data_IF_543950284891
#
_entry.id   IF_543950284891
#
_cell.length_a   1.000
_cell.length_b   1.000
_cell.length_c   1.000
_cell.angle_alpha   90.00
_cell.angle_beta   90.00
_cell.angle_gamma   90.00
#
_symmetry.space_group_name_H-M   'P 1'
#
loop_
_entity.id
_entity.type
_entity.pdbx_description
1 polymer ?
#
# COMPACT_ATOMS: atom_id res chain seq x y z
N UNK A 1 7.18 12.51 24.50
CA UNK A 1 8.23 12.40 23.44
C UNK A 1 8.87 10.80 23.08
N UNK A 2 7.87 9.46 23.92
CA UNK A 2 8.08 8.40 23.88
C UNK A 2 6.93 7.73 23.34
N UNK A 3 6.14 8.29 22.28
CA UNK A 3 4.46 7.73 22.33
C UNK A 3 4.45 7.15 21.01
N UNK A 4 3.94 6.15 20.41
CA UNK A 4 4.02 5.51 19.27
C UNK A 4 2.30 4.78 19.10
N UNK A 5 1.41 5.36 18.04
CA UNK A 5 0.47 5.23 17.93
C UNK A 5 0.40 3.76 17.38
N UNK A 6 -1.05 2.72 17.26
CA UNK A 6 -1.26 1.74 17.17
C UNK A 6 -2.44 1.74 16.40
N UNK A 7 -2.78 0.51 15.47
CA UNK A 7 -4.28 0.59 15.24
C UNK A 7 -4.64 1.25 14.28
N UNK A 8 -6.07 1.55 14.32
CA UNK A 8 -6.41 3.06 13.86
C UNK A 8 -6.44 3.99 13.97
N UNK A 9 -5.28 4.41 15.42
CA UNK A 9 -4.92 5.50 15.89
C UNK A 9 -3.09 5.58 14.58
N UNK A 10 -2.91 4.87 14.33
CA UNK A 10 -1.54 5.11 13.29
C UNK A 10 -1.95 5.27 11.70
N UNK A 11 -3.21 5.06 11.58
CA UNK A 11 -3.90 5.87 9.95
C UNK A 11 -3.36 4.30 8.92
N UNK A 12 -2.86 3.25 9.82
CA UNK A 12 -3.04 1.81 8.70
C UNK A 12 -3.67 0.94 8.37
N UNK A 13 -4.75 2.16 8.62
CA UNK A 13 -6.21 1.10 8.35
C UNK A 13 -5.99 0.97 6.16
N UNK A 14 -6.62 -0.28 6.73
CA UNK A 14 -7.21 -0.47 4.76
C UNK A 14 -8.26 0.88 4.10
N UNK A 15 -7.85 1.43 3.07
CA UNK A 15 -8.47 2.30 2.72
C UNK A 15 -9.28 1.68 1.64
N UNK A 16 -9.69 0.49 1.18
CA UNK A 16 -10.50 0.17 0.49
C UNK A 16 -11.70 -0.57 1.26
N UNK A 17 -11.10 -1.53 2.59
CA UNK A 17 -11.96 -2.55 3.17
C UNK A 17 -12.39 -1.52 4.47
N UNK A 18 -11.94 -0.44 5.04
CA UNK A 18 -11.71 -0.05 6.24
C UNK A 18 -11.48 -0.70 7.39
N UNK A 19 -11.19 -1.84 7.39
CA UNK A 19 -10.64 -2.83 7.87
C UNK A 19 -9.24 -2.58 9.06
N UNK A 20 -9.57 -1.61 9.98
CA UNK A 20 -8.23 -1.94 11.04
C UNK A 20 -7.34 -2.91 11.64
N UNK A 21 -8.43 -3.68 12.27
CA UNK A 21 -8.03 -5.28 12.90
C UNK A 21 -6.59 -5.56 11.95
N UNK A 22 -7.36 -6.42 10.70
CA UNK A 22 -6.97 -7.03 9.28
C UNK A 22 -5.42 -6.36 9.25
N UNK A 23 -4.96 -4.81 9.27
CA UNK A 23 -4.25 -4.81 8.58
C UNK A 23 -3.11 -4.46 9.94
N UNK A 24 -3.86 -4.03 11.33
CA UNK A 24 -3.06 -4.21 12.46
C UNK A 24 -2.20 -5.91 12.99
N UNK A 25 -3.25 -6.84 12.38
CA UNK A 25 -2.70 -8.06 12.88
C UNK A 25 -1.34 -8.44 11.27
N UNK A 26 -1.81 -7.94 10.22
CA UNK A 26 -0.59 -7.99 9.12
C UNK A 26 0.84 -7.59 9.93
N UNK A 27 0.50 -6.38 10.59
CA UNK A 27 1.77 -5.85 11.14
C UNK A 27 2.31 -6.09 12.18
N UNK A 28 1.78 -6.87 12.60
CA UNK A 28 1.83 -6.68 14.62
C UNK A 28 3.50 -7.73 14.76
N UNK A 29 3.91 -8.47 13.75
CA UNK A 29 5.05 -9.14 13.81
C UNK A 29 6.16 -7.75 13.57
N UNK A 30 6.36 -7.52 12.98
CA UNK A 30 7.34 -6.24 12.71
C UNK A 30 7.83 -5.19 13.66
N UNK A 31 6.18 -4.80 14.46
CA UNK A 31 5.75 -4.13 15.07
C UNK A 31 6.54 -4.27 16.44
N UNK A 32 5.85 -5.41 17.14
CA UNK A 32 6.46 -6.46 17.94
C UNK A 32 7.84 -6.49 18.04
N UNK A 33 8.69 -6.93 17.26
CA UNK A 33 10.06 -6.95 17.12
C UNK A 33 10.83 -5.55 16.91
N UNK A 34 10.14 -4.73 16.03
CA UNK A 34 10.80 -3.14 15.96
C UNK A 34 10.51 -2.60 17.59
N UNK A 35 9.84 -2.56 18.37
CA UNK A 35 9.61 -2.14 19.43
C UNK A 35 10.78 -2.74 20.28
N UNK A 36 11.12 -4.21 20.23
CA UNK A 36 11.75 -4.68 21.20
C UNK A 36 13.48 -4.52 21.05
N UNK A 37 13.49 -4.19 19.82
CA UNK A 37 14.91 -3.71 19.05
C UNK A 37 15.08 -2.23 19.73
N UNK A 38 14.16 -1.18 19.38
CA UNK A 38 14.37 0.15 19.89
C UNK A 38 14.32 0.12 21.58
N UNK A 39 13.81 -0.74 22.21
CA UNK A 39 14.04 -1.02 23.52
C UNK A 39 15.37 -1.13 23.87
N UNK A 40 15.93 -2.50 23.24
CA UNK A 40 17.49 -2.59 23.29
C UNK A 40 18.45 -1.69 22.86
N UNK A 41 18.40 -1.05 21.75
CA UNK A 41 19.25 -0.07 21.52
C UNK A 41 19.52 1.42 22.32
N UNK A 42 18.16 1.27 23.15
CA UNK A 42 17.76 2.63 23.37
C UNK A 42 16.69 3.69 22.18
N UNK A 43 16.71 3.49 21.18
CA UNK A 43 15.68 4.27 20.56
C UNK A 43 14.21 4.85 20.38
N UNK A 44 14.48 5.29 21.51
CA UNK A 44 12.74 5.78 21.63
C UNK A 44 12.67 7.12 22.11
N UNK A 45 13.09 8.14 21.35
CA UNK A 45 13.12 9.42 20.47
C UNK A 45 12.21 9.40 19.26
N UNK A 46 11.12 10.48 19.37
CA UNK A 46 10.33 10.53 18.24
C UNK A 46 10.70 10.53 17.14
N UNK A 47 11.81 10.85 16.48
CA UNK A 47 12.46 10.36 15.08
C UNK A 47 12.68 8.93 14.85
N UNK A 48 12.90 8.04 15.66
CA UNK A 48 13.49 6.81 15.91
C UNK A 48 12.07 6.04 15.87
N UNK A 49 10.84 6.31 16.84
CA UNK A 49 9.47 6.08 16.75
C UNK A 49 9.35 5.62 15.48
N UNK A 50 9.08 6.87 14.81
CA UNK A 50 8.35 6.93 13.46
C UNK A 50 8.52 6.14 12.78
N UNK A 51 9.56 5.36 12.28
CA UNK A 51 10.87 4.71 11.77
C UNK A 51 9.68 3.52 11.33
N UNK A 52 8.72 3.11 12.86
CA UNK A 52 8.12 1.84 13.56
C UNK A 52 6.57 1.98 12.75
N UNK A 53 6.10 3.47 11.57
CA UNK A 53 4.81 3.57 11.18
C UNK A 53 5.41 4.53 10.06
N UNK A 54 6.12 3.72 8.95
CA UNK A 54 6.93 3.83 7.83
C UNK A 54 5.18 4.60 6.52
N UNK A 55 6.02 5.48 5.68
CA UNK A 55 5.18 5.35 4.54
C UNK A 55 5.06 4.31 4.18
N UNK A 56 3.76 4.02 3.39
CA UNK A 56 3.09 2.45 2.40
C UNK A 56 2.50 3.05 1.52
N UNK A 57 3.46 2.89 0.65
CA UNK A 57 3.13 3.19 -1.27
C UNK A 57 1.62 2.18 -1.34
N UNK A 58 1.64 0.92 -1.28
CA UNK A 58 1.12 -0.18 -1.17
C UNK A 58 -0.67 -0.11 -1.06
N UNK A 59 -0.52 0.81 0.58
CA UNK A 59 -2.21 1.42 0.98
C UNK A 59 -2.11 2.88 -0.02
N UNK A 60 -0.85 3.56 -0.33
CA UNK A 60 -1.79 5.09 -0.55
C UNK A 60 -1.95 4.82 -2.18
N UNK A 61 -1.56 3.55 -2.83
CA UNK A 61 -1.91 3.71 -4.30
C UNK A 61 -3.64 3.59 -4.38
N UNK A 62 -4.08 2.67 -3.24
CA UNK A 62 -5.52 2.31 -3.63
C UNK A 62 -6.33 3.45 -3.22
N UNK A 63 -6.40 4.32 -2.34
CA UNK A 63 -7.14 6.06 -2.41
C UNK A 63 -7.26 6.01 -3.64
N UNK A 64 -6.75 6.11 -4.74
CA UNK A 64 -7.31 6.75 -6.36
C UNK A 64 -8.69 5.12 -6.47
N UNK A 65 -8.47 4.33 -6.10
CA UNK A 65 -9.59 3.21 -6.19
C UNK A 65 -10.81 3.74 -5.43
N UNK A 66 -10.32 4.00 -4.65
CA UNK A 66 -11.47 4.57 -3.13
C UNK A 66 -11.69 5.64 -3.50
N UNK A 67 -11.14 6.67 -4.25
CA UNK A 67 -11.94 7.54 -5.06
C UNK A 67 -12.64 7.54 -5.78
N UNK A 68 -12.55 6.44 -7.18
CA UNK A 68 -13.02 6.36 -8.28
C UNK A 68 -14.24 5.35 -8.05
N UNK A 69 -14.93 4.80 -6.28
CA UNK A 69 -15.60 4.44 -6.06
C UNK A 69 -16.63 4.90 -5.25
N UNK A 70 -16.10 6.28 -5.32
CA UNK A 70 -16.97 7.32 -3.96
C UNK A 70 -17.92 8.43 -5.07
N UNK A 71 -18.84 9.56 -4.64
CA UNK A 71 -19.48 10.24 -5.73
C UNK A 71 -19.48 11.52 -4.50
N UNK A 72 -18.85 12.91 -4.93
CA UNK A 72 -19.07 13.73 -4.50
C UNK A 72 -20.24 14.50 -4.08
N UNK A 73 -20.48 15.04 -3.00
CA UNK A 73 -21.84 15.94 -2.66
C UNK A 73 -22.19 16.61 -3.99
N UNK A 74 -22.04 17.36 -4.76
CA UNK A 74 -22.46 17.99 -6.02
C UNK A 74 -21.44 17.56 -7.73
N UNK A 75 -20.95 16.19 -7.40
CA UNK A 75 -21.01 15.17 -8.42
C UNK A 75 -22.04 14.34 -8.79
N UNK A 76 -22.34 14.69 -10.41
CA UNK A 76 -23.17 14.28 -11.36
C UNK A 76 -22.30 12.94 -11.71
N UNK A 77 -22.99 11.77 -11.17
CA UNK A 77 -22.46 10.66 -12.04
C UNK A 77 -23.75 9.52 -12.79
N UNK A 78 -23.34 9.63 -13.59
CA UNK A 78 -23.95 7.56 -13.87
C UNK A 78 -24.25 6.94 -13.25
N UNK A 79 -25.20 6.36 -12.08
CA UNK A 79 -25.84 5.13 -11.71
C UNK A 79 -24.70 4.17 -11.86
N UNK A 80 -24.67 3.78 -13.16
CA UNK A 80 -24.06 2.20 -13.41
C UNK A 80 -22.35 2.57 -13.52
N UNK A 81 -21.92 3.85 -13.48
CA UNK A 81 -20.14 3.61 -13.40
C UNK A 81 -19.81 3.32 -12.91
N UNK A 82 -19.99 3.20 -11.43
CA UNK A 82 -19.07 2.57 -10.35
C UNK A 82 -19.04 1.02 -10.76
N UNK A 83 -20.47 0.33 -10.76
CA UNK A 83 -20.29 -1.43 -11.00
C UNK A 83 -20.09 -1.85 -11.88
N UNK A 84 -20.30 -0.73 -13.37
CA UNK A 84 -19.45 -0.88 -14.48
C UNK A 84 -17.55 -1.31 -14.15
N UNK A 85 -17.06 -0.02 -13.73
CA UNK A 85 -15.84 0.45 -13.28
C UNK A 85 -15.37 -1.08 -12.57
N UNK A 86 -16.16 -1.17 -11.15
CA UNK A 86 -15.74 -2.24 -10.30
C UNK A 86 -15.76 -3.72 -11.09
N UNK A 87 -17.08 -4.18 -11.92
CA UNK A 87 -17.19 -5.64 -12.70
C UNK A 87 -16.16 -5.43 -13.61
N UNK A 88 -15.69 -4.73 -14.60
CA UNK A 88 -14.79 -4.47 -15.49
C UNK A 88 -13.05 -4.74 -14.75
N UNK A 89 -13.01 -4.25 -13.42
CA UNK A 89 -11.58 -3.80 -12.80
C UNK A 89 -11.34 -5.51 -12.48
N UNK A 90 -12.60 -5.95 -12.00
CA UNK A 90 -12.50 -7.46 -11.32
C UNK A 90 -12.66 -8.17 -12.16
N UNK A 91 -12.96 -8.63 -13.32
CA UNK A 91 -13.09 -9.16 -14.10
C UNK A 91 -11.82 -9.47 -14.96
N UNK A 92 -11.22 -8.52 -14.87
CA UNK A 92 -9.59 -8.46 -15.19
C UNK A 92 -8.81 -9.07 -14.72
N UNK A 93 -9.03 -8.52 -13.30
CA UNK A 93 -8.02 -9.02 -12.09
C UNK A 93 -8.52 -10.72 -11.88
N UNK A 94 -9.06 -10.97 -12.45
CA UNK A 94 -9.75 -12.56 -11.81
C UNK A 94 -9.30 -13.61 -13.27
N UNK A 95 -9.12 -12.95 -14.80
CA UNK A 95 -8.33 -13.56 -15.64
C UNK A 95 -6.58 -13.29 -15.92
N UNK A 96 -6.30 -12.30 -14.69
CA UNK A 96 -4.50 -12.33 -14.23
C UNK A 96 -4.79 -13.76 -13.44
N UNK A 97 -5.34 -13.76 -12.90
CA UNK A 97 -5.31 -15.16 -11.83
C UNK A 97 -5.55 -14.73 -10.20
N UNK A 98 -5.06 -16.15 -9.36
CA UNK A 98 -5.47 -15.81 -7.69
C UNK A 98 -4.57 -15.01 -7.20
N UNK A 99 -3.20 -14.79 -7.98
CA UNK A 99 -1.81 -14.30 -7.46
C UNK A 99 -2.01 -12.53 -8.27
N UNK A 100 -2.66 -12.32 -8.73
CA UNK A 100 -3.39 -10.72 -8.63
C UNK A 100 -4.53 -10.48 -8.08
N UNK A 101 -5.61 -11.47 -7.72
CA UNK A 101 -6.55 -11.66 -7.42
C UNK A 101 -6.97 -11.35 -5.44
N UNK A 102 -6.36 -12.24 -5.26
CA UNK A 102 -6.22 -12.40 -3.37
C UNK A 102 -5.90 -11.82 -3.15
N UNK A 103 -4.42 -11.45 -3.15
CA UNK A 103 -3.58 -9.78 -2.92
C UNK A 103 -4.62 -8.82 -2.48
N UNK A 104 -4.52 -8.27 -3.86
CA UNK A 104 -5.56 -6.98 -3.64
C UNK A 104 -7.01 -7.11 -2.95
N UNK A 105 -7.52 -7.80 -2.94
CA UNK A 105 -8.73 -8.71 -1.99
C UNK A 105 -8.68 -8.40 -0.13
N UNK A 106 -7.47 -8.41 -0.11
CA UNK A 106 -6.21 -8.72 1.00
C UNK A 106 -5.87 -7.39 1.78
N UNK A 107 -6.15 -6.39 0.83
CA UNK A 107 -5.23 -4.71 0.86
C UNK A 107 -3.75 -5.06 0.83
N UNK A 108 -3.43 -5.95 -0.46
CA UNK A 108 -2.24 -5.94 -0.35
C UNK A 108 -1.87 -5.59 -1.53
N UNK A 109 -1.20 -4.68 -1.91
CA UNK A 109 -1.07 -4.18 -3.49
C UNK A 109 0.22 -4.35 -3.77
N UNK A 110 0.97 -5.25 -4.74
CA UNK A 110 1.74 -5.21 -5.72
C UNK A 110 2.18 -4.80 -6.64
N UNK A 111 3.08 -3.93 -7.01
CA UNK A 111 3.51 -3.25 -7.68
C UNK A 111 3.23 -4.12 -9.48
N UNK A 112 3.71 -5.11 -9.52
CA UNK A 112 3.52 -5.75 -10.94
C UNK A 112 2.30 -6.21 -11.08
N UNK A 113 1.63 -6.92 -9.93
CA UNK A 113 -0.15 -7.58 -10.27
C UNK A 113 -1.00 -5.94 -10.71
N UNK A 114 -0.79 -4.73 -9.94
CA UNK A 114 -1.13 -3.39 -10.19
C UNK A 114 -0.95 -2.82 -11.48
N UNK A 115 0.13 -2.86 -12.17
CA UNK A 115 0.70 -2.42 -13.44
C UNK A 115 0.51 -3.19 -14.48
N UNK A 116 0.03 -4.83 -14.23
CA UNK A 116 -0.33 -5.43 -15.19
C UNK A 116 -2.09 -5.34 -15.64
N UNK A 117 -3.07 -5.05 -14.58
CA UNK A 117 -4.58 -4.81 -14.13
C UNK A 117 -4.32 -3.23 -14.68
N UNK A 118 -4.11 -2.60 -14.21
CA UNK A 118 -3.75 -1.19 -14.72
C UNK A 118 -3.87 -1.03 -16.56
N UNK A 119 -2.52 -1.92 -17.10
CA UNK A 119 -2.64 -2.02 -18.48
C UNK A 119 -3.20 -2.81 -18.60
N UNK A 120 -4.06 -3.89 -18.74
CA UNK A 120 -4.66 -4.62 -19.42
C UNK A 120 -6.29 -3.79 -19.60
N UNK A 121 -6.25 -3.52 -18.32
CA UNK A 121 -7.68 -2.73 -18.09
C UNK A 121 -7.50 -1.13 -19.45
N UNK A 122 -6.54 -0.55 -19.32
CA UNK A 122 -6.30 0.36 -20.34
C UNK A 122 -6.48 -0.04 -21.80
N UNK A 123 -5.93 -1.00 -21.98
CA UNK A 123 -5.70 -1.67 -23.57
C UNK A 123 -7.29 -2.09 -24.02
N UNK A 124 -7.87 -2.56 -22.96
CA UNK A 124 -9.36 -3.43 -23.18
C UNK A 124 -10.07 -2.76 -22.80
N UNK A 125 -10.43 -1.65 -22.20
CA UNK A 125 -11.21 -0.66 -21.62
C UNK A 125 -10.73 0.68 -21.74
N UNK A 126 -10.32 1.25 -23.38
CA UNK A 126 -10.01 2.30 -22.94
C UNK A 126 -10.65 3.45 -22.55
N UNK A 127 -12.07 3.07 -22.67
CA UNK A 127 -13.68 4.29 -22.39
C UNK A 127 -13.60 4.64 -20.83
N UNK A 128 -13.72 3.39 -20.26
CA UNK A 128 -13.53 3.19 -18.79
C UNK A 128 -12.51 4.10 -18.19
N UNK A 129 -11.38 4.20 -18.67
CA UNK A 129 -10.39 5.32 -17.90
C UNK A 129 -10.20 6.52 -18.46
N UNK A 130 -10.46 6.71 -19.90
CA UNK A 130 -11.09 8.26 -19.89
C UNK A 130 -11.97 8.72 -18.70
N UNK A 131 -13.15 7.95 -18.79
CA UNK A 131 -14.30 8.71 -17.32
C UNK A 131 -13.61 8.53 -15.78
N UNK A 132 -12.60 7.56 -15.92
CA UNK A 132 -11.83 8.19 -14.63
C UNK A 132 -11.30 9.38 -14.04
N UNK A 133 -10.51 10.04 -15.19
CA UNK A 133 -10.14 11.42 -15.35
C UNK A 133 -10.75 12.74 -14.89
N UNK A 134 -11.95 12.71 -15.73
CA UNK A 134 -12.56 13.55 -15.07
C UNK A 134 -13.55 13.36 -13.74
N UNK A 135 -13.91 12.01 -13.11
CA UNK A 135 -14.98 11.57 -12.18
C UNK A 135 -13.22 11.94 -10.64
N UNK A 136 -12.14 11.76 -10.60
CA UNK A 136 -11.26 11.67 -10.04
C UNK A 136 -10.39 12.97 -9.98
N UNK A 137 -10.60 13.53 -10.91
CA UNK A 137 -9.73 14.48 -11.74
C UNK A 137 -7.80 14.62 -11.55
N UNK A 138 -7.19 15.28 -12.55
CA UNK A 138 -5.84 15.28 -12.88
C UNK A 138 -5.05 15.23 -11.88
N UNK A 139 -5.17 16.43 -10.69
CA UNK A 139 -4.11 16.55 -9.84
C UNK A 139 -4.36 15.82 -9.11
N UNK A 140 -5.40 14.43 -8.65
CA UNK A 140 -5.45 13.61 -7.50
C UNK A 140 -4.70 12.34 -8.45
N UNK A 141 -4.89 11.74 -10.42
CA UNK A 141 -4.21 11.31 -10.78
C UNK A 141 -2.35 11.39 -10.62
N UNK A 142 -1.99 12.60 -10.87
CA UNK A 142 -0.35 13.59 -10.62
C UNK A 142 0.03 12.99 -9.01
N UNK A 143 -0.86 13.23 -7.88
CA UNK A 143 -0.60 12.95 -6.63
C UNK A 143 -0.35 11.05 -6.97
N UNK A 144 -1.42 10.49 -7.13
CA UNK A 144 -1.49 9.12 -7.00
C UNK A 144 0.06 8.48 -7.77
N UNK A 145 0.63 9.31 -9.60
CA UNK A 145 1.48 8.54 -9.55
C UNK A 145 2.34 8.89 -9.12
N UNK A 146 2.98 9.42 -7.56
CA UNK A 146 3.99 9.69 -7.11
C UNK A 146 3.86 8.45 -6.08
N UNK A 147 2.70 8.01 -5.62
CA UNK A 147 2.72 7.17 -4.92
C UNK A 147 3.18 5.11 -5.91
N UNK A 148 2.20 5.02 -6.78
CA UNK A 148 2.60 4.68 -7.44
C UNK A 148 3.82 4.35 -7.98
N UNK A 149 4.98 5.29 -8.30
CA UNK A 149 6.55 5.12 -8.21
C UNK A 149 6.92 4.92 -7.08
N UNK A 150 6.73 5.35 -5.57
CA UNK A 150 7.19 4.99 -4.57
C UNK A 150 7.09 3.25 -3.93
N UNK A 151 5.68 2.95 -5.06
CA UNK A 151 5.30 1.34 -4.95
C UNK A 151 6.82 1.07 -5.73
N UNK A 152 6.94 1.03 -6.55
CA UNK A 152 8.02 0.31 -7.78
C UNK A 152 9.36 0.69 -6.86
N UNK A 153 9.73 1.84 -6.59
CA UNK A 153 11.46 1.87 -5.82
C UNK A 153 11.01 1.15 -4.64
N UNK A 154 10.14 0.92 -4.15
CA UNK A 154 10.05 -0.01 -2.73
C UNK A 154 10.04 -1.36 -3.05
N UNK A 155 9.13 -1.86 -3.98
CA UNK A 155 9.74 -3.12 -4.50
C UNK A 155 11.26 -3.52 -5.33
N UNK A 156 12.11 -2.75 -5.78
CA UNK A 156 13.37 -2.87 -5.97
C UNK A 156 14.14 -2.39 -4.50
N UNK A 157 13.65 -1.62 -3.73
CA UNK A 157 14.79 -1.58 -2.64
C UNK A 157 14.63 -2.71 -1.81
N UNK A 158 13.59 -3.14 -1.76
CA UNK A 158 13.13 -4.59 -0.81
C UNK A 158 14.06 -5.96 -1.49
N UNK A 159 13.72 -6.03 -2.87
CA UNK A 159 14.58 -6.85 -3.59
C UNK A 159 16.39 -6.61 -2.94
N UNK A 160 16.48 -5.46 -3.61
CA UNK A 160 18.38 -5.21 -2.99
C UNK A 160 18.71 -5.88 -1.74
N UNK A 161 18.35 -5.28 -0.85
CA UNK A 161 17.65 -5.73 0.89
C UNK A 161 17.65 -6.87 1.59
N UNK A 162 16.98 -7.58 0.90
CA UNK A 162 16.69 -9.19 1.22
C UNK A 162 18.15 -9.95 1.17
N UNK A 163 19.10 -9.08 0.42
CA UNK A 163 20.46 -10.02 -0.10
C UNK A 163 21.70 -9.29 0.94
N UNK A 164 21.07 -8.20 1.32
CA UNK A 164 22.30 -7.54 1.67
C UNK A 164 21.69 -7.40 3.88
N UNK A 165 23.00 -7.58 4.39
CA UNK A 165 22.79 -7.88 5.56
C UNK A 165 23.94 -7.30 6.68
N UNK A 166 24.23 -6.06 6.41
CA UNK A 166 25.51 -5.58 7.10
C UNK A 166 25.66 -5.53 8.75
N UNK A 167 26.47 -5.72 9.50
CA UNK A 167 26.52 -6.12 11.12
C UNK A 167 26.89 -4.73 11.11
N UNK A 168 25.91 -4.13 11.94
CA UNK A 168 25.86 -2.48 12.38
C UNK A 168 26.10 -2.45 13.67
N UNK A 169 26.20 -1.31 14.41
CA UNK A 169 25.90 -1.13 16.09
C UNK A 169 24.66 -0.80 15.86
N UNK A 170 24.23 -1.38 17.54
CA UNK A 170 22.91 -1.79 17.74
C UNK A 170 21.78 -0.59 17.10
N UNK A 171 22.21 0.09 17.19
CA UNK A 171 21.34 1.39 17.05
C UNK A 171 21.35 1.96 15.44
N UNK A 172 22.70 1.71 14.27
CA UNK A 172 21.94 1.58 13.10
C UNK A 172 21.87 0.54 12.40
N UNK A 173 21.80 -0.58 13.09
CA UNK A 173 21.05 -2.09 13.01
C UNK A 173 19.68 -1.96 13.27
N UNK A 174 19.54 -1.11 14.04
CA UNK A 174 17.41 -0.86 14.68
C UNK A 174 17.21 0.47 13.16
N UNK A 175 17.98 0.97 13.18
CA UNK A 175 17.41 1.54 11.60
C UNK A 175 17.44 1.16 10.61
N UNK A 176 18.33 0.42 9.91
CA UNK A 176 18.42 -0.40 8.79
C UNK A 176 17.33 -1.71 8.80
N UNK A 177 16.63 -2.02 9.83
CA UNK A 177 15.92 -2.98 10.03
C UNK A 177 14.83 -2.37 9.95
N UNK A 178 14.55 -1.33 10.36
CA UNK A 178 13.06 -0.22 10.17
C UNK A 178 12.94 0.30 8.77
N UNK A 179 14.09 0.30 7.81
CA UNK A 179 13.58 0.92 6.42
C UNK A 179 13.54 -0.30 6.07
N UNK A 180 13.86 -1.64 6.21
CA UNK A 180 13.52 -2.94 5.86
C UNK A 180 12.38 -3.37 5.47
N UNK A 181 11.99 -3.26 6.91
CA UNK A 181 10.63 -3.54 7.12
C UNK A 181 9.65 -2.33 6.44
N UNK A 182 9.84 -0.73 6.06
CA UNK A 182 9.69 -0.20 5.24
C UNK A 182 9.42 -0.24 3.88
N UNK A 183 10.18 -1.29 3.48
CA UNK A 183 10.41 -1.54 2.00
C UNK A 183 9.50 -2.71 1.67
N UNK A 184 9.73 -3.54 2.54
CA UNK A 184 9.06 -5.13 2.44
C UNK A 184 7.43 -4.84 2.67
N UNK A 185 7.19 -4.13 3.83
CA UNK A 185 5.62 -3.94 3.82
C UNK A 185 5.33 -3.00 2.95
N UNK A 186 5.76 -1.77 2.95
CA UNK A 186 5.25 -1.03 1.63
C UNK A 186 4.95 -1.28 0.28
N UNK A 187 5.63 -2.46 0.15
CA UNK A 187 6.18 -2.76 -1.05
C UNK A 187 5.01 -3.86 -1.33
N UNK A 188 4.14 -4.49 -0.63
CA UNK A 188 3.29 -5.63 -0.23
C UNK A 188 4.25 -7.41 -0.77
N UNK A 189 5.08 -6.56 -0.12
CA UNK A 189 5.88 -8.33 -0.49
C UNK A 189 5.97 -8.88 1.25
N UNK A 190 5.31 -8.61 2.07
CA UNK A 190 5.23 -9.40 3.19
C UNK A 190 3.79 -10.55 2.97
N UNK A 191 3.17 -10.11 1.98
CA UNK A 191 2.17 -11.02 1.80
C UNK A 191 2.53 -12.74 1.34
N UNK A 192 2.05 -13.74 1.96
CA UNK A 192 2.50 -14.96 1.84
C UNK A 192 1.45 -15.55 1.36
N UNK A 193 1.16 -16.01 0.06
CA UNK A 193 -0.25 -16.57 -0.64
C UNK A 193 -0.19 -17.67 0.49
N UNK A 194 -1.23 -17.76 0.86
CA UNK A 194 -1.36 -19.35 1.49
C UNK A 194 -2.99 -20.25 0.71
#
# INVERSE_FOLDING_TARGET
DRILPVGDSSGSQSPLSFGGFGAMIRHLKRLTNGIDEALKAEMLDQAALSLLQPYQPNLSVTWLFQRSMSVGVNQKVDPEQINQLLVTVFAEMQQLGEQVLKPFLQDVVQFIPLSQTLLKTGILHPALVLKIIPHVGIFALLDWMLHYLNLANYTVLYSIAQNFKPALSPKHQYVWNRWVDAWQYGSGNDYVGH
#
